data_IF_263508331939
#
_entry.id   IF_263508331939
#
_cell.length_a   1.000
_cell.length_b   1.000
_cell.length_c   1.000
_cell.angle_alpha   90.00
_cell.angle_beta   90.00
_cell.angle_gamma   90.00
#
_symmetry.space_group_name_H-M   'P 1'
#
loop_
_entity.id
_entity.type
_entity.pdbx_description
1 polymer ?
#
# COMPACT_ATOMS: atom_id res chain seq x y z
N UNK A 1 -8.22 -9.96 8.00
CA UNK A 1 -8.99 -10.53 6.68
C UNK A 1 -8.40 -11.71 5.93
N UNK A 2 -8.60 -12.24 4.64
CA UNK A 2 -8.12 -13.37 3.95
C UNK A 2 -6.53 -12.56 3.44
N UNK A 3 -6.42 -13.69 3.05
CA UNK A 3 -4.54 -13.70 2.41
C UNK A 3 -4.90 -13.74 1.23
N UNK A 4 -4.17 -12.25 0.21
CA UNK A 4 -4.06 -12.34 -1.14
C UNK A 4 -3.31 -13.64 -1.60
N UNK A 5 -3.85 -14.18 -2.90
CA UNK A 5 -3.03 -15.44 -3.45
C UNK A 5 -1.62 -15.28 -3.82
N UNK A 6 -1.56 -13.66 -4.30
CA UNK A 6 -0.16 -12.82 -4.64
C UNK A 6 0.60 -12.12 -3.64
N UNK A 7 0.22 -11.83 -2.24
CA UNK A 7 0.35 -11.13 -1.35
C UNK A 7 2.33 -11.37 -0.80
N UNK A 8 3.28 -11.19 -0.77
CA UNK A 8 4.38 -11.25 -0.65
C UNK A 8 4.89 -10.71 0.72
N UNK A 9 3.68 -9.38 0.94
CA UNK A 9 4.32 -8.76 2.16
C UNK A 9 3.95 -9.70 3.33
N UNK A 10 4.78 -8.84 4.27
CA UNK A 10 4.56 -9.28 5.97
C UNK A 10 2.96 -9.27 6.39
N UNK A 11 2.06 -10.15 6.88
CA UNK A 11 0.78 -9.99 6.62
C UNK A 11 0.54 -10.73 8.09
N UNK A 12 -0.38 -10.82 8.97
CA UNK A 12 -1.43 -12.09 9.75
C UNK A 12 -2.96 -11.42 9.47
N UNK A 13 -3.33 -12.63 9.07
CA UNK A 13 -5.03 -12.59 9.29
C UNK A 13 -5.79 -13.17 10.55
N UNK A 14 -4.93 -13.46 11.56
CA UNK A 14 -4.96 -13.04 12.76
C UNK A 14 -5.48 -11.72 13.91
N UNK A 15 -6.55 -11.26 14.35
CA UNK A 15 -6.71 -10.24 15.06
C UNK A 15 -6.02 -10.10 16.56
N UNK A 16 -5.69 -11.46 17.02
CA UNK A 16 -5.41 -11.83 17.99
C UNK A 16 -4.48 -11.11 19.19
N UNK A 17 -3.74 -10.78 18.55
CA UNK A 17 -2.40 -10.12 18.89
C UNK A 17 -2.38 -8.29 18.23
N UNK A 18 -3.42 -7.92 17.84
CA UNK A 18 -3.84 -6.65 17.57
C UNK A 18 -3.28 -5.32 18.71
N UNK A 19 -3.70 -5.42 19.49
CA UNK A 19 -3.48 -4.16 20.63
C UNK A 19 -1.91 -4.75 20.90
N UNK A 20 -1.66 -5.89 21.15
CA UNK A 20 -0.34 -6.05 21.88
C UNK A 20 0.86 -5.12 20.70
N UNK A 21 0.05 -5.32 19.33
CA UNK A 21 1.02 -4.60 18.19
C UNK A 21 1.02 -3.02 18.11
N UNK A 22 -0.54 -2.71 18.46
CA UNK A 22 -0.44 -1.31 17.97
C UNK A 22 0.13 -0.63 19.40
N UNK A 23 0.16 -1.28 20.75
CA UNK A 23 1.14 -1.24 22.34
C UNK A 23 2.84 -0.93 21.44
N UNK A 24 2.97 -1.95 21.05
CA UNK A 24 4.44 -2.38 20.47
C UNK A 24 5.27 -1.45 19.12
N UNK A 25 3.57 -1.12 18.34
CA UNK A 25 4.13 0.19 17.39
C UNK A 25 4.10 1.75 18.16
N UNK A 26 3.89 2.06 18.95
CA UNK A 26 3.82 3.12 19.94
C UNK A 26 5.01 3.06 20.53
N UNK A 27 5.27 2.30 20.83
CA UNK A 27 6.82 2.05 21.62
C UNK A 27 8.01 1.97 20.82
N UNK A 28 7.94 1.70 20.02
CA UNK A 28 9.46 2.03 18.75
C UNK A 28 8.93 3.01 18.29
N UNK A 29 7.55 3.87 17.90
CA UNK A 29 7.80 5.35 17.98
C UNK A 29 8.70 6.39 18.99
N UNK A 30 8.58 5.83 20.24
CA UNK A 30 8.42 6.37 21.31
C UNK A 30 10.54 6.09 21.59
N UNK A 31 10.84 5.13 21.33
CA UNK A 31 12.08 4.53 21.36
C UNK A 31 12.81 5.51 20.52
N UNK A 32 12.29 5.08 19.07
CA UNK A 32 13.35 6.01 18.08
C UNK A 32 13.28 7.35 17.97
N UNK A 33 12.28 7.81 18.79
CA UNK A 33 11.96 9.47 18.62
C UNK A 33 13.53 10.38 18.23
N UNK A 34 14.59 9.95 18.50
CA UNK A 34 15.89 10.77 17.84
C UNK A 34 16.28 10.32 16.82
N UNK A 35 15.79 9.32 16.36
CA UNK A 35 16.24 9.00 14.63
C UNK A 35 15.07 9.77 13.69
N UNK A 36 13.90 10.39 13.82
CA UNK A 36 13.44 10.71 13.31
C UNK A 36 13.59 11.93 12.33
N UNK A 37 14.30 12.14 11.01
CA UNK A 37 14.53 13.23 10.07
C UNK A 37 13.99 14.77 10.48
N UNK A 38 14.79 15.77 10.98
CA UNK A 38 14.52 16.92 11.50
C UNK A 38 12.77 17.40 10.66
N UNK A 39 12.90 17.20 9.06
CA UNK A 39 12.23 17.75 8.45
C UNK A 39 11.54 16.62 7.73
N UNK A 40 9.93 16.06 8.28
CA UNK A 40 9.09 14.71 7.80
C UNK A 40 8.09 15.51 6.83
N UNK A 41 7.73 15.54 5.77
CA UNK A 41 6.64 15.81 5.03
C UNK A 41 5.30 15.08 4.67
N UNK A 42 5.71 14.05 4.54
CA UNK A 42 4.95 12.50 4.42
C UNK A 42 4.73 11.59 5.50
N UNK A 43 3.68 10.53 5.65
CA UNK A 43 3.04 9.62 6.29
C UNK A 43 2.59 9.02 5.26
N UNK A 44 3.20 7.38 5.70
CA UNK A 44 2.33 6.59 4.74
C UNK A 44 1.49 5.68 5.80
N UNK A 45 0.75 5.13 5.88
CA UNK A 45 -0.35 3.70 7.06
C UNK A 45 -0.29 2.74 5.69
N UNK A 46 0.75 2.00 5.49
CA UNK A 46 0.36 1.00 4.62
C UNK A 46 0.82 -0.78 5.40
N UNK A 47 1.15 -1.82 4.91
CA UNK A 47 1.24 -2.90 5.14
C UNK A 47 0.16 -4.17 5.28
N UNK A 48 -0.27 -4.59 5.81
CA UNK A 48 -1.10 -5.92 5.66
C UNK A 48 -2.85 -5.26 5.21
N UNK A 49 -3.26 -4.42 6.16
CA UNK A 49 -4.55 -3.71 6.40
C UNK A 49 -4.75 -2.68 6.78
N UNK A 50 -4.45 -1.24 7.14
CA UNK A 50 -4.46 -0.37 7.77
C UNK A 50 -5.97 -0.15 7.94
N UNK A 51 -7.18 -0.21 6.95
CA UNK A 51 -8.78 0.02 7.30
C UNK A 51 -9.01 -1.39 8.13
N UNK A 52 -8.28 -2.05 8.53
CA UNK A 52 -9.00 -2.87 10.03
C UNK A 52 -9.03 -2.19 11.06
N UNK A 53 -7.92 -1.17 11.36
CA UNK A 53 -7.91 -0.94 12.57
C UNK A 53 -9.36 0.20 13.00
N UNK A 54 -9.25 0.29 14.08
CA UNK A 54 -10.33 0.73 14.42
C UNK A 54 -10.21 2.73 14.92
N UNK A 55 -11.24 3.21 15.09
CA UNK A 55 -10.69 4.49 15.19
C UNK A 55 -9.79 5.18 16.70
N UNK A 56 -9.94 3.90 17.69
CA UNK A 56 -8.69 4.43 19.03
C UNK A 56 -7.54 3.93 18.74
N UNK A 57 -6.95 2.64 17.51
CA UNK A 57 -6.06 2.16 17.35
C UNK A 57 -5.64 3.12 16.73
N UNK A 58 -5.76 3.65 15.78
CA UNK A 58 -5.34 4.78 14.60
C UNK A 58 -4.88 6.12 15.50
N UNK A 59 -5.98 6.60 16.39
CA UNK A 59 -5.90 7.94 17.08
C UNK A 59 -4.82 7.52 18.05
N UNK A 60 -4.31 6.32 18.74
CA UNK A 60 -3.30 5.82 19.59
C UNK A 60 -1.72 5.98 19.57
N UNK A 61 -1.89 5.68 18.23
CA UNK A 61 -0.66 5.44 16.78
C UNK A 61 -0.75 7.50 16.33
N UNK A 62 -1.64 8.20 16.32
CA UNK A 62 -1.46 9.52 15.70
C UNK A 62 -0.99 10.36 17.21
N UNK A 63 -1.56 10.35 17.75
CA UNK A 63 -0.86 10.66 19.52
C UNK A 63 0.46 10.45 20.00
N UNK A 64 0.68 9.11 19.73
CA UNK A 64 2.69 8.79 19.79
C UNK A 64 3.27 9.75 18.90
N UNK A 65 2.66 9.75 17.51
CA UNK A 65 3.46 10.41 15.97
C UNK A 65 3.75 12.28 16.76
N UNK A 66 2.66 12.49 17.10
CA UNK A 66 2.26 13.55 17.41
C UNK A 66 3.16 14.26 18.30
N UNK A 67 3.46 13.60 19.50
CA UNK A 67 4.68 14.29 20.43
C UNK A 67 6.12 13.55 19.77
N UNK A 68 6.53 13.69 18.12
CA UNK A 68 7.63 13.12 18.06
C UNK A 68 7.70 13.97 16.48
N UNK A 69 6.69 14.56 15.59
CA UNK A 69 6.81 14.66 14.73
C UNK A 69 5.71 16.19 14.88
N UNK A 70 5.65 16.94 13.71
CA UNK A 70 4.87 18.22 13.43
C UNK A 70 3.94 17.34 12.26
N UNK A 71 2.90 16.56 12.85
CA UNK A 71 1.72 15.91 11.73
C UNK A 71 1.09 16.80 11.00
N UNK A 72 0.33 17.83 11.86
CA UNK A 72 -0.30 19.34 10.95
C UNK A 72 -0.10 19.54 9.82
N UNK A 73 1.34 19.58 9.83
CA UNK A 73 2.66 20.19 9.06
C UNK A 73 2.98 19.40 7.95
N UNK A 74 2.32 18.11 7.65
CA UNK A 74 2.86 17.20 6.44
C UNK A 74 2.00 17.16 4.97
N UNK A 75 2.71 17.55 4.50
CA UNK A 75 2.26 17.59 3.03
C UNK A 75 1.49 16.33 2.59
N UNK A 76 1.56 15.37 3.18
CA UNK A 76 0.73 13.61 2.05
C UNK A 76 0.74 12.84 3.51
N UNK A 77 -0.29 12.72 3.43
CA UNK A 77 -0.78 11.36 5.07
C UNK A 77 -1.55 10.94 4.10
N UNK A 78 -0.60 9.49 3.69
CA UNK A 78 -1.38 8.33 3.09
C UNK A 78 -2.09 7.07 3.88
N UNK A 79 -3.15 6.92 3.64
CA UNK A 79 -3.52 5.51 3.87
C UNK A 79 -4.22 4.61 2.95
N UNK A 80 -3.45 3.24 3.56
CA UNK A 80 -4.05 2.12 2.03
C UNK A 80 -5.60 1.05 3.01
N UNK A 81 -6.43 1.50 1.74
CA UNK A 81 -7.67 1.09 2.18
C UNK A 81 -8.42 -0.15 0.85
N UNK A 82 -8.89 -1.15 1.25
CA UNK A 82 -9.38 -1.96 0.92
C UNK A 82 -10.66 -1.59 0.16
N UNK A 83 -11.57 -1.60 -1.05
CA UNK A 83 -12.88 -1.56 -1.19
C UNK A 83 -14.01 -1.07 -0.64
N UNK A 84 -14.02 -2.72 -0.07
CA UNK A 84 -15.02 -3.53 1.13
C UNK A 84 -15.09 -2.70 2.17
N UNK A 85 -13.81 -1.76 2.99
CA UNK A 85 -13.56 -1.44 3.84
C UNK A 85 -14.49 0.40 3.97
N UNK A 86 -14.41 1.02 2.89
CA UNK A 86 -15.00 2.28 2.47
C UNK A 86 -16.21 2.56 3.36
N UNK A 87 -16.18 3.13 3.80
CA UNK A 87 -17.57 3.46 4.49
C UNK A 87 -17.71 5.10 4.91
N UNK A 88 -18.35 6.12 5.35
CA UNK A 88 -18.89 7.09 5.40
C UNK A 88 -17.69 7.62 6.79
N UNK A 89 -18.82 6.59 7.81
CA UNK A 89 -17.31 6.85 9.38
C UNK A 89 -16.32 7.17 8.99
N UNK A 90 -15.72 6.19 8.38
CA UNK A 90 -13.90 6.12 8.38
C UNK A 90 -13.57 7.20 7.38
N UNK A 91 -14.28 7.30 6.79
CA UNK A 91 -14.10 8.39 5.63
C UNK A 91 -13.63 10.06 6.41
N UNK A 92 -14.83 9.89 6.73
CA UNK A 92 -14.94 11.41 8.09
C UNK A 92 -13.73 10.98 9.16
N UNK A 93 -13.60 9.99 9.79
CA UNK A 93 -12.49 9.56 10.99
C UNK A 93 -11.50 10.29 10.05
N UNK A 94 -10.64 9.82 8.80
CA UNK A 94 -9.74 9.67 8.19
C UNK A 94 -9.33 11.64 7.61
N UNK A 95 -10.08 11.90 7.57
CA UNK A 95 -10.25 13.48 7.37
C UNK A 95 -9.96 14.00 8.72
N UNK A 96 -10.99 13.73 9.64
CA UNK A 96 -10.39 14.54 11.22
C UNK A 96 -9.12 14.55 11.56
N UNK A 97 -8.47 12.82 11.16
CA UNK A 97 -6.94 13.07 11.32
C UNK A 97 -6.43 13.24 10.36
N UNK A 98 -6.15 13.74 9.65
CA UNK A 98 -5.74 14.63 8.76
C UNK A 98 -5.42 14.12 7.62
N UNK A 99 -5.85 12.74 7.17
CA UNK A 99 -5.34 12.01 6.01
C UNK A 99 -5.87 13.14 4.89
N UNK A 100 -5.24 12.90 3.96
CA UNK A 100 -5.31 13.58 2.73
C UNK A 100 -5.42 12.81 1.17
N UNK A 101 -4.90 11.84 1.51
CA UNK A 101 -4.63 11.01 0.11
C UNK A 101 -5.14 9.36 0.29
N UNK A 102 -5.82 8.62 -0.10
CA UNK A 102 -6.00 7.31 -0.28
C UNK A 102 -5.14 6.79 -1.41
N UNK A 103 -5.09 5.28 -0.86
CA UNK A 103 -4.53 4.31 -1.66
C UNK A 103 -5.39 3.16 -1.95
N UNK A 104 -6.06 2.92 -2.27
CA UNK A 104 -7.17 1.50 -3.07
C UNK A 104 -6.68 0.41 -3.61
N UNK A 105 -6.63 -0.26 -2.49
CA UNK A 105 -5.90 -1.83 -3.36
C UNK A 105 -7.53 -2.34 -4.35
N UNK A 106 -7.95 -1.83 -5.61
CA UNK A 106 -8.45 -2.09 -6.41
C UNK A 106 -8.36 -3.69 -6.98
N UNK A 107 -7.12 -3.66 -7.55
CA UNK A 107 -6.17 -4.53 -8.15
C UNK A 107 -6.94 -4.83 -9.54
N UNK A 108 -7.60 -5.10 -9.93
CA UNK A 108 -9.01 -5.46 -11.17
C UNK A 108 -10.12 -4.65 -10.81
N UNK A 109 -10.72 -4.54 -12.36
CA UNK A 109 -12.21 -4.28 -12.90
C UNK A 109 -13.34 -5.67 -12.98
N UNK A 110 -12.33 -6.80 -13.24
CA UNK A 110 -13.12 -8.47 -13.20
C UNK A 110 -13.09 -8.81 -11.74
N UNK A 111 -14.35 -9.23 -11.54
CA UNK A 111 -14.72 -10.46 -10.24
C UNK A 111 -14.42 -10.92 -10.80
N UNK A 112 -13.77 -12.46 -11.88
CA UNK A 112 -13.12 -13.57 -11.75
C UNK A 112 -12.06 -13.31 -11.29
N UNK A 113 -11.47 -12.06 -12.08
CA UNK A 113 -9.60 -11.93 -11.49
C UNK A 113 -9.59 -12.21 -10.15
N UNK A 114 -10.76 -10.82 -9.55
CA UNK A 114 -11.09 -10.70 -7.68
C UNK A 114 -10.62 -11.86 -7.36
N UNK A 115 -11.60 -12.73 -7.71
CA UNK A 115 -12.19 -14.00 -7.22
C UNK A 115 -10.66 -15.11 -7.18
N UNK A 116 -9.96 -14.94 -7.93
CA UNK A 116 -8.57 -16.09 -8.79
C UNK A 116 -7.47 -15.05 -7.69
N UNK A 117 -7.39 -13.95 -7.41
CA UNK A 117 -6.76 -13.05 -6.61
C UNK A 117 -6.81 -13.19 -4.98
N UNK A 118 -7.96 -13.85 -4.53
CA UNK A 118 -8.73 -14.05 -3.87
C UNK A 118 -8.74 -12.89 -2.47
N UNK A 119 -9.54 -11.76 -3.38
CA UNK A 119 -10.19 -10.49 -3.34
C UNK A 119 -11.36 -10.89 -2.25
N UNK A 120 -11.73 -10.08 -1.52
CA UNK A 120 -13.10 -10.35 -0.91
C UNK A 120 -14.10 -9.11 -1.50
N UNK A 121 -13.41 -8.01 -2.16
CA UNK A 121 -14.60 -7.28 -2.87
C UNK A 121 -14.58 -7.43 -4.27
N UNK A 122 -15.92 -7.27 -4.50
CA UNK A 122 -16.25 -7.09 -6.31
C UNK A 122 -16.23 -6.03 -6.60
N UNK A 123 -16.37 -5.88 -8.41
CA UNK A 123 -15.98 -4.24 -9.11
C UNK A 123 -17.36 -3.42 -8.38
N UNK A 124 -18.52 -3.66 -7.84
CA UNK A 124 -19.40 -2.84 -7.72
C UNK A 124 -19.45 -2.12 -6.06
N UNK A 125 -18.41 -2.71 -5.09
CA UNK A 125 -17.73 -2.38 -4.48
C UNK A 125 -16.98 -1.09 -4.65
N UNK A 126 -15.64 -1.54 -5.48
CA UNK A 126 -14.98 -0.99 -5.87
C UNK A 126 -15.45 0.63 -6.69
N UNK A 127 -16.57 0.66 -7.61
CA UNK A 127 -17.28 1.74 -7.88
C UNK A 127 -17.85 2.42 -6.31
N UNK A 128 -18.51 1.58 -5.80
CA UNK A 128 -19.26 2.70 -4.75
C UNK A 128 -18.34 3.12 -3.99
N UNK A 129 -17.46 2.48 -3.52
CA UNK A 129 -16.08 2.96 -2.51
C UNK A 129 -15.32 4.16 -3.14
N UNK A 130 -15.08 4.27 -4.24
CA UNK A 130 -14.18 5.44 -4.92
C UNK A 130 -15.51 6.46 -4.96
N UNK A 131 -16.72 6.25 -5.74
CA UNK A 131 -17.44 7.53 -5.66
C UNK A 131 -17.81 8.19 -3.96
N UNK A 132 -18.04 6.81 -3.39
CA UNK A 132 -18.14 7.27 -1.89
C UNK A 132 -16.93 8.41 -0.98
N UNK A 133 -15.82 7.78 -1.54
CA UNK A 133 -14.33 8.84 -1.32
C UNK A 133 -14.30 10.12 -1.41
N UNK A 134 -14.68 10.29 -3.22
CA UNK A 134 -14.92 11.18 -3.99
C UNK A 134 -16.08 12.35 -3.17
N UNK A 135 -17.04 11.94 -2.84
CA UNK A 135 -18.42 12.76 -2.50
C UNK A 135 -18.24 13.14 -1.00
N UNK A 136 -17.26 12.47 -0.25
CA UNK A 136 -16.53 12.54 0.97
C UNK A 136 -15.57 13.59 0.87
N UNK A 137 -15.14 14.74 -0.34
CA UNK A 137 -14.16 15.13 -0.47
C UNK A 137 -12.43 14.26 -0.37
N UNK A 138 -12.55 13.00 -0.57
CA UNK A 138 -11.19 12.44 -0.93
C UNK A 138 -11.04 13.00 -2.56
N UNK A 139 -10.07 13.94 -3.01
CA UNK A 139 -9.38 14.34 -4.82
C UNK A 139 -8.38 13.78 -4.91
N UNK A 140 -7.07 13.30 -3.72
CA UNK A 140 -6.36 12.47 -3.85
C UNK A 140 -6.41 11.18 -3.78
N UNK A 141 -6.79 10.49 -4.68
CA UNK A 141 -6.56 8.89 -4.34
C UNK A 141 -5.91 8.15 -5.83
N UNK A 142 -5.42 7.44 -5.19
CA UNK A 142 -4.64 6.04 -5.66
C UNK A 142 -5.64 4.98 -6.33
N UNK A 143 -5.45 4.64 -7.38
CA UNK A 143 -6.06 3.73 -7.36
C UNK A 143 -4.61 2.15 -7.74
N UNK A 144 -4.54 1.00 -7.22
CA UNK A 144 -3.82 0.44 -7.32
C UNK A 144 -4.63 -0.64 -8.32
N UNK A 145 -3.64 -1.25 -9.09
CA UNK A 145 -4.13 -2.14 -10.34
C UNK A 145 -2.63 -3.23 -10.90
N UNK A 146 -2.79 -4.35 -10.85
CA UNK A 146 -2.33 -5.49 -11.38
C UNK A 146 -2.36 -6.20 -12.80
N UNK A 147 -1.52 -5.79 -13.82
CA UNK A 147 -1.84 -6.23 -15.25
C UNK A 147 -1.03 -7.47 -14.92
N UNK A 148 -0.31 -8.07 -16.08
CA UNK A 148 0.39 -9.81 -16.72
C UNK A 148 -0.26 -10.25 -15.71
N UNK A 149 -1.81 -10.91 -15.64
CA UNK A 149 -2.43 -12.03 -15.16
C UNK A 149 -1.92 -13.04 -16.27
N UNK A 150 -1.95 -14.92 -15.66
CA UNK A 150 -1.88 -15.54 -16.89
C UNK A 150 -3.52 -15.67 -17.78
N UNK A 151 -2.82 -15.90 -19.20
CA UNK A 151 -3.62 -16.28 -19.96
C UNK A 151 -4.79 -16.89 -19.98
N UNK A 152 -5.16 -17.66 -19.34
CA UNK A 152 -6.43 -18.61 -19.24
C UNK A 152 -7.91 -17.75 -18.51
N UNK A 153 -7.13 -16.79 -18.08
CA UNK A 153 -8.41 -16.02 -17.35
C UNK A 153 -9.04 -15.10 -18.62
N UNK A 154 -8.06 -15.12 -19.49
CA UNK A 154 -8.72 -14.59 -21.00
C UNK A 154 -9.11 -12.94 -20.33
N UNK A 155 -8.46 -12.08 -19.38
CA UNK A 155 -8.77 -11.15 -19.12
C UNK A 155 -8.63 -9.64 -19.80
N UNK A 156 -9.46 -8.81 -19.81
CA UNK A 156 -10.01 -7.43 -21.24
C UNK A 156 -9.61 -6.18 -20.03
N UNK A 157 -8.12 -6.26 -20.08
CA UNK A 157 -7.42 -5.08 -19.07
C UNK A 157 -7.38 -4.10 -19.95
N UNK A 158 -8.00 -3.91 -20.94
CA UNK A 158 -8.43 -2.13 -21.54
C UNK A 158 -9.45 -1.68 -21.49
N UNK A 159 -10.66 -2.74 -21.25
CA UNK A 159 -11.54 -2.27 -20.75
C UNK A 159 -11.64 -1.85 -19.41
N UNK A 160 -10.74 -2.89 -18.34
CA UNK A 160 -10.72 -2.43 -16.95
C UNK A 160 -9.94 -1.20 -17.01
N UNK A 161 -8.79 -0.77 -17.58
CA UNK A 161 -8.27 0.52 -17.65
C UNK A 161 -8.95 2.09 -17.50
N UNK A 162 -10.08 1.36 -19.43
CA UNK A 162 -10.67 2.37 -19.42
C UNK A 162 -11.62 2.55 -18.41
N UNK A 163 -12.29 1.40 -17.28
CA UNK A 163 -13.31 2.17 -16.83
C UNK A 163 -12.49 2.76 -15.67
N UNK A 164 -11.36 2.17 -15.22
CA UNK A 164 -11.08 3.51 -13.86
C UNK A 164 -10.78 4.78 -14.64
N UNK A 165 -10.12 4.88 -15.46
CA UNK A 165 -9.79 6.14 -16.03
C UNK A 165 -11.17 6.88 -16.42
N UNK A 166 -12.11 6.55 -16.38
CA UNK A 166 -13.75 6.85 -16.52
C UNK A 166 -14.08 7.64 -15.14
N UNK A 167 -13.56 7.26 -13.74
CA UNK A 167 -13.61 7.34 -12.55
C UNK A 167 -12.36 8.78 -12.11
N UNK A 168 -11.86 9.06 -12.92
CA UNK A 168 -10.90 10.20 -12.94
C UNK A 168 -10.15 10.18 -11.85
N UNK A 169 -9.36 8.80 -11.33
CA UNK A 169 -8.15 9.29 -10.06
C UNK A 169 -7.27 9.86 -10.36
N UNK A 170 -6.83 10.52 -9.03
CA UNK A 170 -5.59 11.64 -9.40
C UNK A 170 -3.94 10.66 -9.36
N UNK A 171 -4.28 9.66 -9.62
CA UNK A 171 -3.32 8.55 -9.37
C UNK A 171 -3.28 7.27 -9.65
N UNK A 172 -2.59 6.61 -10.25
CA UNK A 172 -2.59 5.17 -10.22
C UNK A 172 -0.94 4.88 -10.21
N UNK A 173 -1.14 3.30 -9.82
CA UNK A 173 -0.19 2.32 -9.58
C UNK A 173 -0.65 1.09 -10.61
N UNK A 174 0.57 0.39 -11.53
CA UNK A 174 0.23 -0.12 -12.45
C UNK A 174 0.94 -1.45 -11.82
N UNK A 175 0.86 -2.15 -11.25
CA UNK A 175 2.17 -3.37 -11.66
C UNK A 175 1.80 -4.57 -12.05
N UNK A 176 3.24 -5.10 -11.99
CA UNK A 176 3.17 -6.12 -12.65
C UNK A 176 2.69 -7.20 -11.90
N UNK A 177 2.11 -7.99 -12.04
CA UNK A 177 1.83 -9.50 -10.78
C UNK A 177 3.46 -10.28 -11.33
N UNK A 178 3.70 -10.27 -10.06
CA UNK A 178 5.31 -11.21 -10.11
C UNK A 178 4.89 -11.80 -8.89
N UNK A 179 5.20 -13.73 -9.52
CA UNK A 179 4.88 -14.48 -8.41
C UNK A 179 5.98 -14.71 -7.69
N UNK A 180 5.63 -14.77 -5.87
CA UNK A 180 7.10 -14.56 -5.56
C UNK A 180 6.89 -16.30 -4.75
N UNK A 181 7.97 -16.87 -4.64
CA UNK A 181 8.40 -18.02 -3.81
C UNK A 181 7.33 -18.26 -2.74
N UNK A 182 6.92 -16.86 -1.68
CA UNK A 182 6.38 -17.55 -0.17
C UNK A 182 4.93 -17.11 -0.62
N UNK A 183 4.33 -17.11 -1.79
CA UNK A 183 2.80 -17.12 -1.85
C UNK A 183 2.25 -18.07 -2.39
N UNK A 184 0.49 -18.18 -2.01
CA UNK A 184 -0.04 -18.84 -2.83
C UNK A 184 0.05 -19.04 -4.32
N UNK A 185 0.55 -18.14 -5.49
CA UNK A 185 0.47 -18.84 -6.70
C UNK A 185 2.26 -18.94 -6.80
N UNK A 186 3.16 -18.84 -6.02
CA UNK A 186 4.17 -19.39 -5.76
C UNK A 186 4.61 -21.04 -5.84
N UNK A 187 3.70 -21.40 -5.01
CA UNK A 187 3.63 -22.67 -4.43
C UNK A 187 3.32 -22.77 -5.91
N UNK A 188 1.91 -22.73 -6.59
CA UNK A 188 1.10 -23.63 -7.96
C UNK A 188 1.80 -23.57 -8.83
N UNK A 189 3.10 -22.12 -8.63
CA UNK A 189 4.36 -22.51 -9.90
C UNK A 189 4.65 -23.74 -10.03
N UNK A 190 5.37 -23.83 -8.83
CA UNK A 190 6.04 -24.61 -8.21
C UNK A 190 5.61 -25.90 -8.47
N UNK A 191 4.30 -26.49 -8.38
CA UNK A 191 3.63 -27.55 -8.76
C UNK A 191 3.06 -27.34 -9.89
N UNK A 192 3.57 -26.49 -11.01
CA UNK A 192 3.19 -26.58 -12.76
C UNK A 192 1.77 -26.29 -12.35
N UNK A 193 0.87 -25.95 -11.90
CA UNK A 193 -0.17 -25.84 -11.49
C UNK A 193 -0.36 -24.28 -11.96
N UNK A 194 0.50 -23.37 -12.16
CA UNK A 194 0.05 -21.82 -12.44
C UNK A 194 1.18 -21.84 -13.55
N UNK A 195 1.11 -21.11 -14.90
CA UNK A 195 2.33 -20.59 -15.51
C UNK A 195 2.03 -19.12 -15.78
N UNK A 196 2.91 -18.43 -15.66
CA UNK A 196 3.28 -17.13 -15.38
C UNK A 196 2.88 -16.68 -17.22
N UNK A 197 2.36 -15.07 -17.11
CA UNK A 197 2.25 -14.54 -18.54
C UNK A 197 3.72 -14.52 -19.33
N UNK A 198 3.56 -14.75 -20.15
CA UNK A 198 5.07 -14.53 -21.18
C UNK A 198 5.76 -13.32 -21.02
N UNK A 199 6.86 -12.81 -21.00
CA UNK A 199 7.63 -11.33 -20.42
C UNK A 199 7.55 -10.67 -22.10
N UNK A 200 7.43 -11.01 -22.61
CA UNK A 200 6.61 -10.33 -24.11
C UNK A 200 5.14 -10.04 -24.36
N UNK A 201 4.56 -10.48 -23.59
CA UNK A 201 2.90 -10.44 -23.46
C UNK A 201 2.91 -8.79 -22.57
N UNK A 202 3.47 -9.77 -21.17
CA UNK A 202 3.74 -8.57 -20.40
C UNK A 202 4.24 -6.83 -20.58
N UNK A 203 4.89 -7.04 -21.16
CA UNK A 203 5.49 -6.09 -22.09
C UNK A 203 4.57 -5.21 -22.83
N UNK A 204 4.06 -6.11 -23.73
CA UNK A 204 2.79 -5.54 -24.58
C UNK A 204 1.60 -4.93 -23.84
N UNK A 205 1.56 -5.55 -22.79
CA UNK A 205 0.55 -4.73 -22.13
C UNK A 205 0.52 -3.67 -20.85
N UNK A 206 2.24 -3.71 -20.50
CA UNK A 206 2.62 -2.72 -19.96
C UNK A 206 2.66 -1.48 -20.92
N UNK A 207 3.18 -1.26 -22.22
CA UNK A 207 3.79 -0.38 -23.67
C UNK A 207 2.24 0.12 -23.25
N UNK A 208 1.16 -1.05 -23.59
CA UNK A 208 -0.47 -0.39 -23.77
C UNK A 208 -1.29 0.57 -22.88
N UNK A 209 -0.75 0.36 -21.56
CA UNK A 209 -1.30 1.14 -20.50
C UNK A 209 -0.48 2.16 -20.01
N UNK A 210 0.32 2.09 -20.33
CA UNK A 210 1.66 3.26 -20.29
C UNK A 210 1.60 4.49 -21.54
N UNK A 211 0.87 3.77 -22.95
CA UNK A 211 0.73 5.01 -23.84
C UNK A 211 -1.16 5.41 -23.52
N UNK A 212 -1.58 4.50 -22.97
CA UNK A 212 -3.20 4.68 -22.85
C UNK A 212 -3.28 5.87 -21.76
N UNK A 213 -2.69 5.52 -20.44
CA UNK A 213 -2.52 6.84 -19.50
C UNK A 213 -1.97 8.16 -19.98
N UNK A 214 -0.84 8.12 -20.53
CA UNK A 214 -0.62 9.44 -20.88
C UNK A 214 -1.43 9.95 -22.33
N UNK A 215 -1.87 9.25 -22.93
CA UNK A 215 -2.97 9.91 -23.70
C UNK A 215 -4.42 10.33 -23.27
N UNK A 216 -4.39 9.98 -21.76
CA UNK A 216 -5.70 10.69 -20.76
C UNK A 216 -4.95 11.56 -19.80
N UNK A 217 -3.01 12.58 -20.51
CA UNK A 217 -2.82 13.58 -19.40
C UNK A 217 -2.37 12.97 -17.93
N UNK A 218 -2.52 11.22 -17.57
CA UNK A 218 -1.67 11.02 -16.72
C UNK A 218 0.51 11.08 -17.26
N UNK A 219 0.51 11.53 -16.36
CA UNK A 219 2.52 11.48 -16.35
C UNK A 219 2.33 9.93 -15.77
N UNK A 220 3.79 9.11 -16.71
CA UNK A 220 4.64 8.90 -15.82
C UNK A 220 5.85 8.92 -15.40
N UNK A 221 5.53 8.65 -14.01
CA UNK A 221 6.80 9.56 -13.37
C UNK A 221 7.92 8.42 -12.58
N UNK A 222 7.15 7.25 -12.44
CA UNK A 222 8.35 6.26 -12.45
C UNK A 222 8.01 4.80 -12.54
N UNK A 223 8.78 3.62 -12.16
CA UNK A 223 8.17 2.84 -13.13
C UNK A 223 6.79 2.23 -13.06
N UNK A 224 5.95 1.91 -11.98
CA UNK A 224 4.58 1.11 -11.58
C UNK A 224 3.64 3.24 -11.79
N UNK A 225 4.32 4.19 -11.66
CA UNK A 225 3.24 4.85 -11.05
C UNK A 225 2.91 6.23 -12.11
N UNK A 226 1.29 6.22 -11.86
CA UNK A 226 1.25 7.30 -13.28
C UNK A 226 0.20 8.45 -12.44
N UNK A 227 0.31 10.05 -12.70
CA UNK A 227 -0.38 10.96 -12.00
C UNK A 227 -0.91 11.98 -12.81
N UNK A 228 -1.55 12.68 -12.47
CA UNK A 228 -1.87 13.69 -12.75
C UNK A 228 -0.90 14.51 -12.31
N UNK A 229 -0.38 16.00 -13.24
CA UNK A 229 0.75 16.59 -13.36
C UNK A 229 0.94 17.01 -11.63
N UNK A 230 0.27 17.45 -11.21
CA UNK A 230 0.30 18.07 -9.68
C UNK A 230 -0.15 16.87 -8.35
N UNK A 231 -0.04 15.58 -9.05
CA UNK A 231 -0.93 14.48 -8.07
C UNK A 231 0.09 13.26 -7.80
N UNK A 232 1.59 13.40 -8.32
CA UNK A 232 2.22 12.57 -7.96
C UNK A 232 2.65 12.52 -6.61
N UNK A 233 2.65 11.13 -6.17
CA UNK A 233 2.69 10.59 -4.56
C UNK A 233 4.17 11.31 -4.02
N UNK A 234 4.24 12.10 -3.17
CA UNK A 234 5.22 12.32 -3.02
C UNK A 234 6.32 11.75 -2.02
N UNK A 235 5.23 10.81 -1.17
CA UNK A 235 5.95 9.77 -0.41
C UNK A 235 6.31 9.04 -1.49
N UNK A 236 6.02 8.34 -2.32
CA UNK A 236 6.67 7.53 -3.51
C UNK A 236 7.92 8.38 -3.95
N UNK A 237 8.01 9.53 -4.41
CA UNK A 237 8.66 10.02 -5.38
C UNK A 237 10.00 10.47 -4.22
N UNK A 238 9.63 10.24 -3.26
CA UNK A 238 10.94 10.65 -2.19
C UNK A 238 11.94 9.45 -2.34
N UNK A 239 11.43 7.91 -2.38
CA UNK A 239 12.01 6.58 -2.48
C UNK A 239 13.07 6.72 -3.56
N UNK A 240 12.50 7.69 -4.79
CA UNK A 240 13.23 7.58 -6.30
C UNK A 240 14.85 8.59 -5.79
N UNK A 241 14.33 9.64 -4.71
CA UNK A 241 15.33 10.66 -4.54
C UNK A 241 16.29 9.80 -3.58
N UNK A 242 15.77 8.97 -2.92
CA UNK A 242 16.94 8.63 -1.80
C UNK A 242 16.99 9.60 -0.74
N UNK A 243 15.75 9.82 -0.54
CA UNK A 243 15.47 10.77 0.85
C UNK A 243 15.26 9.81 2.04
N UNK A 244 15.67 10.65 3.25
CA UNK A 244 15.97 9.58 4.43
C UNK A 244 14.21 9.20 4.71
N UNK A 245 13.82 8.19 5.27
CA UNK A 245 12.70 7.58 5.81
C UNK A 245 12.97 6.53 7.29
N UNK A 246 11.58 6.58 7.82
CA UNK A 246 11.93 5.67 8.77
C UNK A 246 10.92 4.98 8.32
N UNK A 247 10.67 3.56 8.57
CA UNK A 247 9.66 3.08 8.96
C UNK A 247 9.18 2.00 10.26
N UNK A 248 8.09 2.31 10.66
CA UNK A 248 7.75 1.77 12.04
C UNK A 248 6.70 0.44 11.97
N UNK A 249 7.01 -0.62 12.62
CA UNK A 249 6.24 -1.70 12.56
C UNK A 249 7.22 -3.10 11.85
N UNK A 250 6.02 -4.40 11.93
CA UNK A 250 6.84 -5.49 11.61
C UNK A 250 7.52 -5.24 9.65
N UNK A 251 8.13 -5.71 9.62
CA UNK A 251 8.93 -5.81 8.25
C UNK A 251 9.21 -4.65 7.67
N UNK A 252 9.00 -3.48 8.51
CA UNK A 252 9.15 -2.08 8.11
C UNK A 252 10.33 -1.76 8.01
N UNK A 253 10.83 -0.75 6.66
CA UNK A 253 12.09 -0.84 6.24
C UNK A 253 12.29 0.72 6.23
N UNK A 254 13.54 1.24 6.86
CA UNK A 254 14.40 2.58 7.01
C UNK A 254 15.33 2.55 6.39
N UNK A 255 15.36 3.87 5.58
CA UNK A 255 16.62 4.60 5.24
C UNK A 255 17.12 5.48 5.88
N UNK A 256 18.35 5.66 6.16
CA UNK A 256 19.31 6.61 6.98
C UNK A 256 20.68 6.82 6.95
N UNK A 257 20.88 8.02 6.65
CA UNK A 257 22.68 7.69 6.92
C UNK A 257 23.02 6.96 5.72
N UNK A 258 22.57 6.81 4.01
CA UNK A 258 22.91 5.63 3.30
C UNK A 258 22.89 4.37 4.13
N UNK A 259 22.22 3.97 4.89
CA UNK A 259 22.68 2.66 5.09
C UNK A 259 20.85 1.64 5.58
N UNK A 260 20.65 1.16 4.64
CA UNK A 260 19.16 0.54 4.61
C UNK A 260 19.01 -0.69 6.12
N UNK A 261 18.03 -0.68 6.90
CA UNK A 261 17.91 -1.63 8.01
C UNK A 261 16.22 -1.63 7.69
N UNK A 262 15.85 -2.70 8.31
CA UNK A 262 14.86 -3.35 8.15
C UNK A 262 14.03 -3.98 9.55
N UNK A 263 12.87 -4.20 10.05
CA UNK A 263 12.65 -4.64 10.80
C UNK A 263 12.31 -6.28 10.98
N UNK A 264 12.09 -7.06 12.19
CA UNK A 264 11.38 -8.42 11.94
C UNK A 264 10.36 -8.36 11.16
N UNK A 265 10.01 -8.97 10.36
CA UNK A 265 8.75 -9.65 9.63
C UNK A 265 7.76 -10.71 10.24
N UNK A 266 7.82 -10.33 11.70
CA UNK A 266 7.29 -11.75 12.65
C UNK A 266 6.64 -10.74 13.93
N UNK A 267 4.83 -10.75 13.46
CA UNK A 267 4.48 -10.08 14.48
C UNK A 267 4.57 -9.77 15.90
N UNK A 268 4.75 -11.72 16.25
CA UNK A 268 4.95 -11.92 17.41
C UNK A 268 6.20 -12.01 18.14
N UNK A 269 7.55 -11.90 16.94
CA UNK A 269 9.20 -11.75 17.57
C UNK A 269 9.07 -10.13 18.07
N UNK A 270 8.48 -9.07 16.63
CA UNK A 270 8.24 -7.76 16.81
C UNK A 270 7.66 -7.58 18.00
N UNK A 271 6.73 -8.01 18.71
CA UNK A 271 6.12 -7.87 20.29
C UNK A 271 7.12 -7.97 21.20
N UNK A 272 7.49 -8.81 21.38
CA UNK A 272 8.54 -9.94 22.14
C UNK A 272 9.33 -8.72 22.41
N UNK A 273 9.96 -8.30 20.99
CA UNK A 273 11.32 -7.07 20.72
C UNK A 273 11.16 -5.80 21.44
N UNK A 274 9.64 -5.62 21.23
CA UNK A 274 9.68 -4.15 21.63
C UNK A 274 9.56 -4.15 23.33
N UNK A 275 9.20 -5.23 23.76
CA UNK A 275 8.99 -5.22 25.35
C UNK A 275 10.33 -5.15 26.03
N UNK A 276 11.53 -5.77 25.00
CA UNK A 276 12.75 -5.73 25.79
C UNK A 276 14.07 -5.06 25.26
N UNK A 277 13.93 -3.87 24.30
CA UNK A 277 14.33 -2.78 23.82
C UNK A 277 14.81 -3.47 22.28
N UNK A 278 14.24 -2.48 21.72
CA UNK A 278 14.64 -2.64 19.81
C UNK A 278 15.74 -1.92 19.54
N UNK A 279 17.16 -2.68 20.17
CA UNK A 279 17.98 -2.16 20.04
C UNK A 279 18.96 -2.61 19.08
N UNK A 280 18.60 -3.49 18.27
CA UNK A 280 19.78 -4.56 17.13
C UNK A 280 18.67 -4.32 16.09
N UNK A 281 19.56 -3.76 15.16
CA UNK A 281 18.78 -3.71 13.31
C UNK A 281 18.92 -5.36 13.16
N UNK A 282 18.41 -5.88 12.57
CA UNK A 282 18.22 -7.36 12.09
C UNK A 282 19.19 -7.55 10.94
N UNK A 283 19.24 -6.76 10.25
CA UNK A 283 20.21 -6.30 9.17
C UNK A 283 20.68 -5.14 8.71
N UNK A 284 21.95 -4.67 8.84
CA UNK A 284 22.61 -3.62 8.30
C UNK A 284 23.09 -4.31 6.33
N UNK A 285 22.89 -3.26 5.40
CA UNK A 285 22.97 -2.60 3.79
C UNK A 285 23.74 -1.77 3.79
N UNK A 286 24.66 -1.99 3.50
CA UNK A 286 25.67 -0.66 2.51
C UNK A 286 24.45 -0.64 1.19
N UNK A 287 24.80 0.50 1.22
CA UNK A 287 24.33 0.76 -0.47
C UNK A 287 25.45 1.68 -1.07
#
# INVERSE_FOLDING_TARGET
KQACHYCDFHFSTSLKSKDKLILALIKEIELRKSEFPPEINSLYIGGGTPSLLNEEDITSIFTALKKTIKIDFLREITIEVNPEDINLKKLNFFKKIGVNRLSIGVQSMDDKVLKWMNRIHNKEQVLKGINLAMRSGFYDISIDFIYGTPEFLKRNYNQEISEIIALKPSHLSCYHLTIEDGTYFGHLEKNKKLKPLEDAISEKEFLWISNKLKSCEYEHYEISNFAFKEKKSFHNANYWKQLPYIGIGPGAHSFLNLKRRWNISNNNQYIKLSLIHISEPTRLELI
#
